data_IF_643125532911
#
_entry.id   IF_643125532911
#
_cell.length_a   1.000
_cell.length_b   1.000
_cell.length_c   1.000
_cell.angle_alpha   90.00
_cell.angle_beta   90.00
_cell.angle_gamma   90.00
#
_symmetry.space_group_name_H-M   'P 1'
#
loop_
_entity.id
_entity.type
_entity.pdbx_description
1 polymer ?
#
# COMPACT_ATOMS: atom_id res chain seq x y z
N UNK A 1 18.84 12.98 -18.51
CA UNK A 1 17.25 12.52 -18.51
C UNK A 1 16.80 11.64 -17.40
N UNK A 2 17.53 10.96 -17.12
CA UNK A 2 17.49 9.36 -15.46
C UNK A 2 17.33 10.42 -14.11
N UNK A 3 18.36 11.63 -14.32
CA UNK A 3 18.04 12.21 -12.61
C UNK A 3 16.58 12.65 -12.35
N UNK A 4 16.02 13.68 -13.09
CA UNK A 4 14.72 14.19 -12.95
C UNK A 4 13.59 12.76 -12.93
N UNK A 5 13.92 11.20 -13.75
CA UNK A 5 13.01 10.67 -13.19
C UNK A 5 12.44 9.86 -11.81
N UNK A 6 13.70 9.92 -11.18
CA UNK A 6 13.62 9.71 -9.60
C UNK A 6 13.05 10.11 -8.91
N UNK A 7 13.49 11.68 -8.70
CA UNK A 7 12.67 12.76 -8.21
C UNK A 7 10.95 12.72 -8.98
N UNK A 8 10.93 12.42 -9.81
CA UNK A 8 8.84 11.94 -10.11
C UNK A 8 8.56 11.03 -9.79
N UNK A 9 8.96 9.88 -9.07
CA UNK A 9 8.58 8.65 -8.55
C UNK A 9 8.80 8.57 -7.03
N UNK A 10 9.74 9.65 -6.53
CA UNK A 10 9.67 9.85 -5.14
C UNK A 10 8.16 10.75 -4.42
N UNK A 11 8.09 11.81 -5.33
CA UNK A 11 6.85 12.42 -5.57
C UNK A 11 5.49 11.81 -5.64
N UNK A 12 5.67 11.09 -6.58
CA UNK A 12 4.60 10.32 -6.63
C UNK A 12 4.06 9.58 -5.35
N UNK A 13 4.97 8.79 -5.02
CA UNK A 13 4.75 7.73 -4.24
C UNK A 13 4.46 8.43 -2.79
N UNK A 14 5.08 9.80 -2.75
CA UNK A 14 5.00 10.41 -1.40
C UNK A 14 3.04 10.47 -1.94
N UNK A 15 2.70 10.94 -2.97
CA UNK A 15 1.29 11.64 -3.35
C UNK A 15 0.01 10.66 -3.50
N UNK A 16 0.70 9.54 -3.46
CA UNK A 16 0.12 8.01 -4.02
C UNK A 16 -0.30 7.48 -2.02
N UNK A 17 0.83 7.68 -1.03
CA UNK A 17 0.70 7.24 0.07
C UNK A 17 -0.42 8.25 0.56
N UNK A 18 0.11 9.55 0.61
CA UNK A 18 -1.22 10.63 1.19
C UNK A 18 -2.60 10.23 1.29
N UNK A 19 -2.83 9.87 -0.04
CA UNK A 19 -4.33 9.30 -1.13
C UNK A 19 -4.83 8.12 0.11
N UNK A 20 -3.98 7.40 -0.11
CA UNK A 20 -3.85 5.81 0.68
C UNK A 20 -4.35 6.11 2.41
N UNK A 21 -3.78 7.12 2.76
CA UNK A 21 -3.75 7.76 4.37
C UNK A 21 -4.94 7.96 4.81
N UNK A 22 -5.63 8.91 3.47
CA UNK A 22 -6.92 8.97 3.89
C UNK A 22 -8.20 7.92 3.31
N UNK A 23 -7.96 6.77 3.40
CA UNK A 23 -9.00 5.62 3.16
C UNK A 23 -9.21 5.04 4.21
N UNK A 24 -8.21 5.28 5.53
CA UNK A 24 -8.84 5.18 6.34
C UNK A 24 -9.94 5.29 7.03
N UNK A 25 -10.21 6.98 6.59
CA UNK A 25 -11.60 7.77 7.20
C UNK A 25 -12.75 7.38 6.17
N UNK A 26 -12.35 6.92 4.76
CA UNK A 26 -13.68 6.83 3.85
C UNK A 26 -14.13 5.50 4.23
N UNK A 27 -13.32 4.62 4.34
CA UNK A 27 -13.58 3.34 4.81
C UNK A 27 -14.54 2.86 6.71
N UNK A 28 -14.08 4.06 6.64
CA UNK A 28 -15.33 4.16 8.49
C UNK A 28 -16.21 4.56 8.11
N UNK A 29 -16.38 5.66 7.25
CA UNK A 29 -17.43 5.77 6.80
C UNK A 29 -18.83 4.84 6.34
N UNK A 30 -17.99 3.90 5.22
CA UNK A 30 -18.88 3.28 4.54
C UNK A 30 -19.41 1.91 6.01
N UNK A 31 -18.16 1.72 6.59
CA UNK A 31 -18.87 0.69 7.16
C UNK A 31 -19.67 1.42 8.24
N UNK A 32 -19.67 2.65 8.75
CA UNK A 32 -20.69 3.26 9.69
C UNK A 32 -21.85 3.29 9.02
N UNK A 33 -21.76 3.55 7.45
CA UNK A 33 -23.06 3.34 6.70
C UNK A 33 -23.83 1.95 6.80
N UNK A 34 -23.46 1.10 7.16
CA UNK A 34 -23.60 -0.24 7.21
C UNK A 34 -23.31 -1.63 6.23
N UNK A 35 -22.20 -1.06 5.44
CA UNK A 35 -20.99 -2.01 4.77
C UNK A 35 -20.29 -2.79 5.47
N UNK A 36 -20.06 -4.43 5.25
CA UNK A 36 -18.92 -5.14 5.55
C UNK A 36 -17.51 -4.42 4.90
N UNK A 37 -16.66 -4.92 6.36
CA UNK A 37 -15.38 -5.08 5.16
C UNK A 37 -14.84 -5.61 4.16
N UNK A 38 -15.09 -7.27 3.93
CA UNK A 38 -15.33 -7.85 2.60
C UNK A 38 -16.21 -7.50 1.81
N UNK A 39 -17.24 -6.89 1.55
CA UNK A 39 -18.20 -6.26 0.67
C UNK A 39 -17.16 -4.39 0.55
N UNK A 40 -16.81 -3.45 0.90
CA UNK A 40 -16.10 -2.46 0.34
C UNK A 40 -14.88 -2.98 -0.24
N UNK A 41 -14.38 -3.88 0.38
CA UNK A 41 -12.75 -4.54 -0.04
C UNK A 41 -13.40 -4.90 -1.79
N UNK A 42 -14.64 -5.52 -1.85
CA UNK A 42 -14.78 -6.57 -3.08
C UNK A 42 -15.29 -5.70 -3.86
N UNK A 43 -16.42 -4.30 -3.86
CA UNK A 43 -17.07 -3.59 -4.86
C UNK A 43 -15.81 -2.68 -5.16
N UNK A 44 -14.84 -2.19 -4.44
CA UNK A 44 -13.81 -1.18 -4.75
C UNK A 44 -12.78 -2.46 -5.58
N UNK A 45 -12.33 -3.30 -5.61
CA UNK A 45 -11.98 -4.24 -6.39
C UNK A 45 -12.57 -4.53 -7.67
N UNK A 46 -13.73 -4.76 -7.48
CA UNK A 46 -14.39 -4.77 -9.15
C UNK A 46 -14.50 -3.43 -9.35
N UNK A 47 -14.57 -2.18 -9.38
CA UNK A 47 -14.67 -1.17 -9.35
C UNK A 47 -13.32 -0.84 -10.46
N UNK A 48 -12.34 -1.08 -9.60
CA UNK A 48 -11.17 -1.09 -9.79
C UNK A 48 -10.33 -2.01 -11.55
N UNK A 49 -11.43 -3.38 -11.05
CA UNK A 49 -10.56 -4.38 -12.49
C UNK A 49 -11.72 -3.60 -13.45
N UNK A 50 -13.07 -3.52 -13.62
CA UNK A 50 -13.78 -2.88 -14.34
C UNK A 50 -12.92 -1.73 -15.47
N UNK A 51 -12.06 -0.93 -14.30
CA UNK A 51 -11.86 0.24 -14.74
C UNK A 51 -10.73 0.19 -15.81
N UNK A 52 -9.94 -0.46 -14.81
CA UNK A 52 -8.54 -1.20 -15.21
C UNK A 52 -8.72 -1.64 -16.84
N UNK A 53 -9.28 -2.71 -16.73
CA UNK A 53 -9.64 -3.36 -18.21
C UNK A 53 -10.24 -2.82 -19.05
N UNK A 54 -10.74 -1.57 -18.99
CA UNK A 54 -11.43 -0.58 -19.87
C UNK A 54 -10.04 0.27 -20.54
N UNK A 55 -9.46 0.47 -19.38
CA UNK A 55 -8.31 1.60 -19.49
C UNK A 55 -7.21 0.23 -20.23
N UNK A 56 -7.17 -0.82 -20.16
CA UNK A 56 -6.30 -1.82 -20.68
C UNK A 56 -6.81 -1.83 -21.93
N UNK A 57 -7.69 -2.25 -22.41
CA UNK A 57 -8.48 -2.61 -23.54
C UNK A 57 -8.15 -1.14 -24.88
N UNK A 58 -8.44 -0.21 -24.04
CA UNK A 58 -8.62 1.16 -24.60
C UNK A 58 -6.91 1.34 -25.35
N UNK A 59 -6.05 1.62 -24.37
CA UNK A 59 -4.48 1.78 -24.38
C UNK A 59 -3.92 0.74 -25.77
N UNK A 60 -4.19 -0.53 -25.42
CA UNK A 60 -3.89 -1.98 -26.33
C UNK A 60 -4.21 -1.64 -27.83
N UNK A 61 -4.76 -0.42 -28.41
CA UNK A 61 -4.65 -0.35 -29.67
C UNK A 61 -3.50 -0.43 -30.36
N UNK A 62 -2.39 -0.40 -29.21
CA UNK A 62 -1.32 -0.21 -29.93
C UNK A 62 0.22 -1.77 -30.14
N UNK A 63 -0.66 -2.22 -28.66
CA UNK A 63 0.24 -3.69 -28.33
C UNK A 63 -0.89 -4.54 -28.46
N UNK A 64 -0.45 -6.07 -28.45
CA UNK A 64 -1.13 -7.35 -28.66
C UNK A 64 -1.75 -7.47 -27.27
N UNK A 65 -3.23 -8.07 -27.22
CA UNK A 65 -3.39 -8.40 -25.95
C UNK A 65 -3.27 -9.02 -25.33
N UNK A 66 -2.84 -9.56 -23.79
CA UNK A 66 -2.27 -10.52 -23.44
C UNK A 66 -3.40 -10.80 -22.18
N UNK A 67 -4.52 -11.84 -22.19
CA UNK A 67 -5.25 -12.06 -21.22
C UNK A 67 -4.40 -13.01 -20.16
N UNK A 68 -3.28 -13.82 -20.44
CA UNK A 68 -2.95 -14.81 -19.38
C UNK A 68 -1.31 -14.36 -19.80
N UNK A 69 -0.66 -14.83 -18.29
CA UNK A 69 0.95 -14.80 -18.31
C UNK A 69 1.15 -15.81 -19.35
N UNK A 70 2.80 -15.51 -19.78
CA UNK A 70 3.60 -16.44 -20.79
C UNK A 70 3.58 -17.91 -20.00
N UNK A 71 3.57 -18.02 -19.75
CA UNK A 71 3.80 -19.50 -18.54
C UNK A 71 3.05 -19.50 -17.28
N UNK A 72 2.58 -20.84 -16.69
CA UNK A 72 1.96 -21.17 -15.99
C UNK A 72 2.56 -20.56 -14.40
N UNK A 73 4.25 -20.68 -14.19
CA UNK A 73 4.67 -19.85 -13.24
C UNK A 73 4.84 -18.82 -13.14
N UNK A 74 4.03 -18.02 -14.45
CA UNK A 74 4.28 -16.24 -14.20
C UNK A 74 2.41 -15.84 -13.93
N UNK A 75 2.12 -16.64 -14.25
CA UNK A 75 0.37 -16.77 -13.90
C UNK A 75 0.45 -17.02 -12.38
N UNK A 76 0.59 -18.44 -12.09
CA UNK A 76 0.77 -18.29 -10.47
C UNK A 76 1.04 -17.51 -9.68
N UNK A 77 2.54 -16.88 -9.97
CA UNK A 77 3.03 -15.26 -9.38
C UNK A 77 1.91 -14.05 -9.39
N UNK A 78 1.34 -13.79 -10.61
CA UNK A 78 0.23 -12.98 -11.02
C UNK A 78 -1.18 -13.45 -9.63
N UNK A 79 -1.21 -14.76 -9.73
CA UNK A 79 -2.21 -14.86 -8.78
C UNK A 79 -1.68 -14.67 -7.13
N UNK A 80 -0.77 -15.05 -7.13
CA UNK A 80 0.36 -14.74 -5.38
C UNK A 80 0.52 -13.31 -5.18
N UNK A 81 0.44 -12.15 -6.14
CA UNK A 81 0.66 -11.22 -6.23
C UNK A 81 -1.18 -10.11 -5.74
N UNK A 82 -2.09 -11.00 -6.44
CA UNK A 82 -3.17 -10.62 -6.16
C UNK A 82 -4.23 -11.19 -4.63
N UNK A 83 -3.21 -12.53 -4.45
CA UNK A 83 -3.84 -12.69 -3.12
C UNK A 83 -2.67 -11.88 -2.02
N UNK A 84 -1.94 -11.25 -2.20
CA UNK A 84 -0.95 -11.07 -1.34
C UNK A 84 -1.63 -9.36 -0.83
N UNK A 85 -1.27 -8.81 -2.04
CA UNK A 85 -1.67 -6.97 -2.66
C UNK A 85 -3.09 -6.81 -2.19
N UNK A 86 -3.94 -8.23 -2.29
CA UNK A 86 -5.52 -8.09 -2.46
C UNK A 86 -5.84 -8.58 -1.27
N UNK A 87 -6.76 -9.64 -1.96
CA UNK A 87 -7.71 -10.68 -0.76
C UNK A 87 -7.15 -10.38 0.76
N UNK A 88 -5.92 -10.84 0.75
CA UNK A 88 -5.16 -11.31 2.28
C UNK A 88 -5.00 -10.08 2.88
N UNK A 89 -4.34 -9.53 2.19
CA UNK A 89 -3.99 -8.06 2.93
C UNK A 89 -5.51 -7.30 3.71
N UNK A 90 -6.40 -6.85 2.47
CA UNK A 90 -7.87 -6.03 3.01
C UNK A 90 -8.60 -7.05 4.02
N UNK A 91 -8.67 -8.21 3.58
CA UNK A 91 -9.31 -9.36 4.45
C UNK A 91 -8.49 -8.90 6.26
N UNK A 92 -7.67 -9.08 5.92
CA UNK A 92 -6.98 -9.23 7.35
C UNK A 92 -6.92 -7.84 8.13
N UNK A 93 -6.78 -7.15 7.03
CA UNK A 93 -6.75 -5.50 7.95
C UNK A 93 -8.02 -4.73 8.33
N UNK A 94 -8.99 -5.09 7.29
CA UNK A 94 -10.32 -4.76 7.72
C UNK A 94 -10.97 -5.58 8.99
N UNK A 95 -10.63 -7.01 8.73
CA UNK A 95 -11.29 -8.10 10.12
C UNK A 95 -10.10 -7.47 11.50
N UNK A 96 -9.56 -6.94 11.73
CA UNK A 96 -8.48 -6.09 12.97
C UNK A 96 -9.03 -5.55 12.90
N UNK A 97 -9.58 -4.76 12.27
CA UNK A 97 -10.49 -3.46 12.80
C UNK A 97 -11.71 -3.76 13.68
N UNK A 98 -12.08 -5.05 13.60
CA UNK A 98 -13.28 -6.10 14.64
C UNK A 98 -12.77 -6.30 16.11
N UNK A 99 -11.38 -6.36 16.13
CA UNK A 99 -10.77 -7.02 17.22
C UNK A 99 -10.06 -6.19 17.67
N UNK A 100 -9.75 -4.70 17.39
CA UNK A 100 -8.54 -3.88 17.98
C UNK A 100 -8.96 -3.07 17.67
N UNK A 101 -8.07 -1.47 17.86
CA UNK A 101 -8.08 -0.22 17.67
C UNK A 101 -7.69 0.69 16.03
N UNK A 102 -8.29 1.00 15.59
CA UNK A 102 -7.88 1.52 14.48
C UNK A 102 -6.20 2.28 14.30
N UNK A 103 -5.79 2.92 15.60
CA UNK A 103 -4.56 2.93 16.22
C UNK A 103 -3.32 1.86 16.22
N UNK A 104 -4.20 0.84 17.04
CA UNK A 104 -3.00 -0.67 16.69
C UNK A 104 -2.88 -1.07 15.49
N UNK A 105 -3.78 -1.22 14.64
CA UNK A 105 -3.63 -1.62 13.11
C UNK A 105 -2.90 -0.64 12.62
N UNK A 106 -3.00 0.51 12.29
CA UNK A 106 -2.61 1.69 11.81
C UNK A 106 -0.91 1.37 12.08
N UNK A 107 -0.86 0.94 13.64
CA UNK A 107 0.48 1.10 14.23
C UNK A 107 0.99 -0.36 13.39
N UNK A 108 0.96 -1.00 13.42
CA UNK A 108 0.87 -2.74 13.16
C UNK A 108 1.35 -2.61 11.73
N UNK A 109 0.34 -1.97 10.72
CA UNK A 109 0.35 -2.27 8.99
C UNK A 109 1.00 -1.19 8.81
N UNK A 110 1.22 0.13 9.53
CA UNK A 110 2.31 1.44 8.60
C UNK A 110 3.84 0.70 9.15
N UNK A 111 3.95 -0.51 10.23
CA UNK A 111 5.65 -0.41 10.17
C UNK A 111 5.84 -1.45 9.31
N UNK A 112 5.13 -1.94 7.94
CA UNK A 112 5.66 -2.94 6.78
C UNK A 112 6.56 -2.63 6.43
N UNK A 113 7.41 -1.05 6.34
CA UNK A 113 8.76 -0.48 5.29
C UNK A 113 9.43 -1.13 6.24
N UNK A 114 10.02 -1.74 7.17
CA UNK A 114 10.98 -2.23 7.90
C UNK A 114 10.29 -3.71 7.88
N UNK A 115 9.56 -4.65 7.38
CA UNK A 115 9.06 -5.74 7.32
C UNK A 115 9.40 -6.12 5.94
N UNK A 116 9.09 -5.27 4.93
CA UNK A 116 9.78 -4.96 3.55
C UNK A 116 11.34 -5.03 3.42
N UNK A 117 11.90 -4.87 4.30
CA UNK A 117 13.46 -4.36 4.34
C UNK A 117 14.03 -5.57 5.00
N UNK A 118 13.67 -6.30 6.11
CA UNK A 118 13.71 -7.38 6.53
C UNK A 118 13.92 -8.87 5.63
N UNK A 119 12.57 -8.72 5.05
CA UNK A 119 12.09 -10.12 4.43
C UNK A 119 13.29 -9.39 2.73
N UNK A 120 13.54 -8.58 2.34
CA UNK A 120 14.52 -8.29 0.83
C UNK A 120 16.23 -8.48 1.55
N UNK A 121 16.25 -8.40 2.65
CA UNK A 121 17.29 -9.22 2.99
C UNK A 121 17.53 -10.16 2.86
N UNK A 122 16.70 -11.25 3.40
CA UNK A 122 16.17 -12.47 3.66
C UNK A 122 16.53 -13.33 2.50
N UNK A 123 15.60 -12.87 1.54
CA UNK A 123 15.28 -13.48 -0.07
C UNK A 123 16.17 -12.75 -0.94
N UNK A 124 16.62 -11.65 -1.08
CA UNK A 124 17.64 -10.80 -1.66
C UNK A 124 19.39 -10.86 -1.00
N UNK A 125 19.65 -11.90 -0.96
CA UNK A 125 21.06 -11.90 -0.14
C UNK A 125 22.05 -10.92 -0.63
N UNK A 126 22.39 -10.89 -2.46
CA UNK A 126 23.44 -10.05 -2.68
C UNK A 126 22.77 -8.86 -2.63
N UNK A 127 22.36 -7.50 -1.85
CA UNK A 127 22.41 -6.60 -2.16
C UNK A 127 22.65 -6.67 -0.01
N UNK A 128 23.81 -5.45 0.17
CA UNK A 128 24.04 -5.49 1.62
C UNK A 128 23.45 -4.22 1.75
N UNK A 129 22.30 -4.65 2.85
CA UNK A 129 22.18 -3.80 4.09
C UNK A 129 22.55 -2.35 4.21
N UNK A 130 22.66 -1.04 3.70
CA UNK A 130 23.40 -0.16 4.30
C UNK A 130 22.85 0.56 5.95
N UNK A 131 23.59 0.06 6.69
CA UNK A 131 23.66 0.46 8.34
C UNK A 131 22.31 1.41 8.44
N UNK A 132 22.42 2.47 7.51
CA UNK A 132 21.82 4.32 6.82
C UNK A 132 20.77 3.55 6.70
N UNK A 133 19.91 2.74 5.83
CA UNK A 133 18.94 2.09 5.65
C UNK A 133 17.75 1.61 6.65
N UNK A 134 18.18 1.06 7.58
CA UNK A 134 18.20 0.82 9.12
C UNK A 134 17.88 1.53 9.85
N UNK A 135 19.20 2.58 9.95
CA UNK A 135 18.77 3.48 11.25
C UNK A 135 17.52 4.38 10.90
N UNK A 136 17.70 4.95 9.24
CA UNK A 136 15.95 5.40 8.96
C UNK A 136 15.22 5.30 9.10
N UNK A 137 15.09 3.92 8.71
CA UNK A 137 13.26 3.08 8.87
C UNK A 137 13.25 3.25 10.47
N UNK A 138 14.62 2.59 11.50
CA UNK A 138 13.88 2.32 13.05
C UNK A 138 13.74 3.77 13.41
N UNK A 139 13.71 5.09 13.25
CA UNK A 139 13.70 6.79 13.23
C UNK A 139 12.44 7.31 13.16
N UNK A 140 12.09 6.68 11.85
CA UNK A 140 10.43 6.74 10.77
C UNK A 140 9.80 5.71 11.54
N UNK A 141 9.65 4.61 12.03
CA UNK A 141 9.02 3.79 13.07
C UNK A 141 8.89 4.44 14.21
N UNK A 142 9.40 4.91 15.19
CA UNK A 142 9.54 5.46 16.17
C UNK A 142 8.77 6.52 16.03
N UNK A 143 8.85 7.61 14.95
CA UNK A 143 8.03 8.50 14.91
C UNK A 143 6.90 8.29 14.39
N UNK A 144 6.29 7.05 13.76
CA UNK A 144 5.09 6.75 13.41
C UNK A 144 4.08 6.49 14.82
N UNK A 145 5.24 5.80 15.84
CA UNK A 145 4.68 5.21 16.94
C UNK A 145 3.76 6.68 17.89
N UNK A 146 4.59 7.43 17.68
CA UNK A 146 4.62 8.53 18.63
C UNK A 146 3.08 9.27 17.68
N UNK A 147 3.15 9.38 16.22
CA UNK A 147 2.00 9.55 15.79
C UNK A 147 1.04 9.00 15.93
N UNK A 148 0.85 7.93 15.59
CA UNK A 148 -0.26 6.62 16.22
C UNK A 148 -1.10 6.87 17.63
N UNK A 149 0.19 6.76 18.16
CA UNK A 149 -0.32 7.15 20.05
C UNK A 149 -1.00 8.37 20.25
N UNK A 150 -0.67 9.83 20.11
CA UNK A 150 -1.03 10.70 20.06
C UNK A 150 -1.34 11.20 21.23
N UNK A 151 -0.11 11.60 22.17
CA UNK A 151 -0.38 10.93 23.42
C UNK A 151 -1.58 10.32 24.19
N UNK A 152 -1.83 9.13 24.07
CA UNK A 152 -3.03 8.52 24.26
C UNK A 152 -1.90 6.88 24.48
N UNK A 153 -1.16 6.51 25.63
CA UNK A 153 -0.28 5.53 25.80
C UNK A 153 -1.59 4.52 26.19
N UNK A 154 -2.43 4.12 25.66
CA UNK A 154 -3.16 3.07 25.80
C UNK A 154 -3.36 2.15 24.68
N UNK A 155 -2.22 1.18 24.70
CA UNK A 155 -2.42 0.30 23.72
C UNK A 155 -3.18 -0.68 24.18
N UNK A 156 -4.91 -1.23 24.13
CA UNK A 156 -5.99 -2.23 23.75
C UNK A 156 -4.97 -3.07 22.85
N UNK A 157 -4.35 -4.35 23.68
CA UNK A 157 -3.77 -5.00 23.09
C UNK A 157 -4.86 -6.12 22.92
N UNK A 158 -5.08 -6.73 21.48
CA UNK A 158 -6.43 -7.87 20.94
C UNK A 158 -5.32 -9.04 20.34
N UNK A 159 -4.84 -9.92 20.99
CA UNK A 159 -4.07 -11.29 20.38
C UNK A 159 -4.23 -11.07 18.61
N UNK A 160 -5.87 -11.30 18.88
CA UNK A 160 -6.32 -12.13 17.18
C UNK A 160 -6.30 -10.60 16.52
N UNK A 161 -6.89 -9.73 17.02
CA UNK A 161 -6.50 -8.46 15.97
C UNK A 161 -5.21 -7.86 15.72
N UNK A 162 -4.15 -8.32 16.74
CA UNK A 162 -2.81 -8.02 16.18
C UNK A 162 -2.28 -8.81 15.64
N UNK A 163 -2.87 -10.36 15.49
CA UNK A 163 -1.98 -10.69 14.70
C UNK A 163 -2.98 -10.78 13.03
N UNK A 164 -4.07 -10.54 12.77
CA UNK A 164 -4.59 -9.87 11.75
C UNK A 164 -3.83 -9.08 11.46
N UNK A 165 -3.30 -7.84 11.67
CA UNK A 165 -2.67 -6.51 11.70
C UNK A 165 -1.27 -6.79 10.95
N UNK A 166 -0.97 -7.73 11.98
CA UNK A 166 0.27 -8.09 11.36
C UNK A 166 0.34 -9.12 10.54
N UNK A 167 -0.37 -10.07 9.74
CA UNK A 167 -0.49 -10.77 8.78
C UNK A 167 -0.80 -9.84 7.44
N UNK A 168 -1.40 -8.95 7.37
CA UNK A 168 -1.40 -8.02 6.49
C UNK A 168 -0.24 -6.90 6.23
N UNK A 169 0.47 -7.02 7.41
CA UNK A 169 1.92 -6.41 6.98
C UNK A 169 2.96 -6.96 6.32
N UNK A 170 2.92 -8.41 6.62
CA UNK A 170 3.33 -9.18 6.00
C UNK A 170 3.08 -9.23 4.58
N UNK A 171 1.84 -9.71 4.70
CA UNK A 171 1.73 -10.20 3.34
C UNK A 171 1.84 -8.62 2.02
N UNK A 172 1.64 -7.69 2.28
CA UNK A 172 2.45 -6.15 1.83
C UNK A 172 3.83 -6.48 1.73
N UNK A 173 4.70 -6.91 2.71
CA UNK A 173 6.03 -6.93 2.77
C UNK A 173 6.34 -8.18 1.10
N UNK A 174 5.45 -9.19 1.50
CA UNK A 174 5.44 -9.68 0.24
C UNK A 174 5.06 -9.87 -1.05
N UNK A 175 4.01 -9.30 -1.39
CA UNK A 175 3.87 -8.31 -2.39
C UNK A 175 4.91 -7.57 -2.88
N UNK A 176 5.53 -6.50 -2.13
CA UNK A 176 6.15 -5.64 -2.80
C UNK A 176 7.36 -6.54 -3.17
N UNK A 177 8.27 -7.65 -2.44
CA UNK A 177 9.46 -8.12 -2.91
C UNK A 177 8.78 -9.24 -4.45
N UNK A 178 7.56 -9.79 -4.37
CA UNK A 178 7.29 -10.67 -5.56
C UNK A 178 6.73 -9.45 -6.90
N UNK A 179 6.96 -8.18 -6.92
CA UNK A 179 6.61 -7.05 -7.84
C UNK A 179 7.85 -6.95 -8.60
N UNK A 180 8.95 -7.26 -7.80
CA UNK A 180 10.18 -6.76 -8.68
C UNK A 180 10.35 -7.93 -9.48
N UNK A 181 10.28 -9.12 -10.05
CA UNK A 181 10.09 -10.61 -11.15
C UNK A 181 8.81 -9.99 -11.59
N UNK A 182 8.09 -9.58 -11.40
CA UNK A 182 7.11 -9.22 -12.12
C UNK A 182 6.97 -8.34 -13.41
N UNK A 183 7.77 -7.06 -12.73
CA UNK A 183 7.54 -6.21 -12.74
C UNK A 183 8.96 -5.96 -14.48
N UNK A 184 9.67 -7.17 -13.82
CA UNK A 184 10.99 -7.38 -15.02
C UNK A 184 10.26 -8.26 -16.56
N UNK A 185 9.61 -8.64 -16.91
CA UNK A 185 9.06 -9.07 -17.44
C UNK A 185 7.58 -8.79 -17.96
N UNK A 186 6.66 -8.32 -17.59
CA UNK A 186 5.42 -7.22 -17.31
C UNK A 186 5.34 -6.53 -17.34
N UNK A 187 4.11 -5.36 -17.81
CA UNK A 187 4.05 -3.92 -17.40
C UNK A 187 3.24 -3.58 -16.25
N UNK A 188 3.30 -2.52 -15.36
CA UNK A 188 2.73 -2.42 -14.36
C UNK A 188 1.12 -2.33 -14.93
N UNK A 189 1.00 -2.19 -16.02
CA UNK A 189 -0.55 -2.21 -16.43
C UNK A 189 -1.25 -3.87 -16.76
N UNK A 190 -0.23 -4.28 -16.79
CA UNK A 190 -0.93 -5.93 -17.00
C UNK A 190 -0.92 -6.39 -16.06
N UNK A 191 0.18 -6.62 -14.70
CA UNK A 191 -0.18 -6.97 -13.73
C UNK A 191 -1.00 -6.13 -12.37
N UNK A 192 -1.06 -5.28 -12.85
CA UNK A 192 -2.24 -4.57 -11.96
C UNK A 192 -3.70 -4.65 -11.88
N UNK A 193 -3.96 -5.23 -13.32
CA UNK A 193 -5.00 -5.71 -13.63
C UNK A 193 -5.03 -7.01 -13.11
N UNK A 194 -4.08 -7.81 -13.67
CA UNK A 194 -4.19 -9.03 -12.55
C UNK A 194 -4.39 -9.04 -11.13
N UNK A 195 -3.92 -8.03 -10.69
CA UNK A 195 -3.79 -8.22 -8.98
C UNK A 195 -5.11 -7.98 -8.84
N UNK A 196 -6.41 -7.29 -9.17
CA UNK A 196 -7.69 -6.94 -9.20
C UNK A 196 -8.24 -8.44 -9.36
N UNK A 197 -8.13 -8.52 -10.61
CA UNK A 197 -8.51 -10.16 -11.01
C UNK A 197 -8.89 -11.21 -9.89
N UNK A 198 -6.89 -11.41 -9.49
CA UNK A 198 -7.18 -12.69 -8.73
C UNK A 198 -7.44 -12.58 -7.32
N UNK A 199 -7.46 -10.53 -6.94
CA UNK A 199 -8.00 -9.96 -5.30
C UNK A 199 -9.87 -10.40 -5.52
N UNK A 200 -9.99 -10.13 -6.26
CA UNK A 200 -11.91 -10.09 -6.90
C UNK A 200 -11.97 -11.92 -6.68
N UNK A 201 -11.49 -12.65 -7.28
CA UNK A 201 -11.67 -14.11 -7.35
C UNK A 201 -11.37 -15.16 -6.32
N UNK A 202 -10.19 -14.23 -5.40
CA UNK A 202 -9.99 -15.31 -4.33
C UNK A 202 -10.55 -14.83 -2.82
N UNK A 203 -11.57 -13.27 -2.67
CA UNK A 203 -12.36 -13.07 -2.01
C UNK A 203 -13.71 -14.09 -2.07
N UNK A 204 -14.29 -14.37 -3.73
CA UNK A 204 -15.50 -15.09 -3.66
C UNK A 204 -15.56 -16.23 -2.63
N UNK A 205 -14.78 -17.41 -1.94
CA UNK A 205 -14.97 -18.04 -0.94
C UNK A 205 -15.37 -17.63 -0.03
N UNK A 206 -14.71 -16.83 0.33
CA UNK A 206 -15.61 -15.91 1.71
C UNK A 206 -17.05 -16.30 1.91
N UNK A 207 -17.42 -15.31 0.77
CA UNK A 207 -18.92 -15.24 0.47
C UNK A 207 -19.80 -16.55 0.55
N UNK A 208 -18.66 -17.62 0.31
CA UNK A 208 -19.66 -18.77 0.34
C UNK A 208 -19.93 -19.67 1.96
N UNK A 209 -19.61 -18.26 3.00
CA UNK A 209 -19.24 -18.78 4.51
C UNK A 209 -19.66 -17.64 5.19
N UNK A 210 -19.74 -16.46 4.22
CA UNK A 210 -19.97 -15.03 5.53
C UNK A 210 -21.53 -14.63 4.02
N UNK A 211 -22.50 -15.16 3.76
CA UNK A 211 -23.27 -14.77 3.12
C UNK A 211 -23.81 -13.41 3.42
N UNK A 212 -23.68 -12.33 2.44
CA UNK A 212 -24.67 -11.08 2.31
C UNK A 212 -24.16 -10.54 1.44
N UNK A 213 -24.95 -9.95 0.08
CA UNK A 213 -24.81 -8.69 -0.04
C UNK A 213 -25.11 -7.35 0.42
N UNK A 214 -24.77 -6.32 -0.50
CA UNK A 214 -24.90 -5.21 0.39
C UNK A 214 -26.33 -4.70 0.18
N UNK A 215 -27.26 -4.25 0.88
CA UNK A 215 -28.58 -3.89 0.55
C UNK A 215 -28.28 -2.90 -0.30
N UNK A 216 -29.01 -2.92 -1.94
CA UNK A 216 -29.02 -1.69 -2.95
C UNK A 216 -29.56 -0.53 -3.17
N UNK A 217 -30.64 -0.38 -1.74
CA UNK A 217 -30.48 0.77 -0.95
C UNK A 217 -29.43 1.46 -0.46
N UNK A 218 -28.98 1.09 0.42
CA UNK A 218 -27.44 1.59 1.15
C UNK A 218 -26.25 1.82 -0.39
N UNK A 219 -26.09 1.00 -1.39
CA UNK A 219 -25.49 1.24 -2.04
C UNK A 219 -25.85 2.46 -3.11
N UNK A 220 -27.21 2.85 -3.06
CA UNK A 220 -27.72 4.19 -4.16
C UNK A 220 -27.53 5.41 -3.01
N UNK A 221 -27.34 5.19 -2.47
CA UNK A 221 -26.95 6.88 -1.19
C UNK A 221 -25.70 7.43 -1.48
N UNK A 222 -25.66 8.55 -2.41
CA UNK A 222 -24.93 8.99 -2.69
C UNK A 222 -23.04 9.68 -2.18
N UNK A 223 -23.47 9.61 -0.72
CA UNK A 223 -22.48 9.41 0.20
C UNK A 223 -21.60 7.72 -0.06
N UNK A 224 -22.11 7.01 0.24
CA UNK A 224 -21.68 5.78 0.05
C UNK A 224 -21.34 5.66 -1.35
N UNK A 225 -21.98 5.99 -2.41
CA UNK A 225 -21.73 5.65 -3.81
C UNK A 225 -20.12 6.80 -3.90
N UNK A 226 -20.46 7.56 -4.17
CA UNK A 226 -18.75 9.24 -3.97
C UNK A 226 -17.78 8.36 -3.00
N UNK A 227 -17.68 7.67 -2.10
CA UNK A 227 -16.95 7.07 -1.38
C UNK A 227 -16.12 5.76 -1.84
N UNK A 228 -17.08 4.89 -2.38
CA UNK A 228 -17.02 3.41 -3.04
C UNK A 228 -16.35 3.84 -4.39
N UNK A 229 -16.60 5.35 -5.12
CA UNK A 229 -16.17 5.08 -6.33
C UNK A 229 -14.46 6.17 -5.95
N UNK A 230 -14.93 6.67 -5.38
CA UNK A 230 -13.51 7.13 -4.73
C UNK A 230 -12.15 6.22 -4.77
N UNK A 231 -12.81 5.22 -3.76
CA UNK A 231 -11.82 4.48 -3.10
C UNK A 231 -11.33 3.08 -4.46
N UNK A 232 -12.67 2.68 -5.55
CA UNK A 232 -11.96 2.12 -6.44
C UNK A 232 -11.21 2.46 -7.33
N UNK A 233 -11.61 4.36 -7.92
CA UNK A 233 -11.02 4.71 -9.32
C UNK A 233 -10.03 4.71 -8.51
N UNK A 234 -9.59 5.75 -7.45
CA UNK A 234 -8.60 6.74 -7.26
C UNK A 234 -7.71 5.84 -6.33
N UNK A 235 -7.97 5.43 -5.19
CA UNK A 235 -7.13 4.84 -4.25
C UNK A 235 -6.69 2.81 -4.95
N UNK A 236 -8.16 2.51 -5.53
CA UNK A 236 -7.24 1.17 -6.04
C UNK A 236 -6.74 1.26 -7.50
N UNK A 237 -7.33 1.50 -8.57
CA UNK A 237 -7.13 1.54 -9.78
C UNK A 237 -6.04 2.53 -10.36
N UNK A 238 -6.14 3.63 -9.77
CA UNK A 238 -4.93 4.73 -10.23
C UNK A 238 -3.55 4.71 -9.26
N UNK A 239 -3.88 4.47 -7.78
CA UNK A 239 -2.92 4.58 -7.05
C UNK A 239 -2.16 2.97 -6.84
N UNK A 240 -2.38 1.93 -7.04
CA UNK A 240 -1.67 0.85 -7.52
C UNK A 240 -1.40 0.69 -8.74
N UNK A 241 -1.82 1.18 -9.70
CA UNK A 241 -1.02 1.20 -11.07
C UNK A 241 0.46 2.46 -10.55
N UNK A 242 0.29 3.60 -10.41
CA UNK A 242 1.33 4.15 -10.36
C UNK A 242 2.14 3.63 -8.94
N UNK A 243 1.79 3.35 -8.07
CA UNK A 243 2.35 2.51 -7.26
C UNK A 243 3.58 1.42 -7.61
N UNK A 244 3.16 0.38 -8.12
CA UNK A 244 3.84 -0.71 -9.29
C UNK A 244 4.49 -0.01 -9.96
N UNK A 245 4.10 1.29 -10.66
CA UNK A 245 5.31 2.00 -11.48
C UNK A 245 6.13 2.58 -10.23
N UNK A 246 6.36 3.18 -9.55
CA UNK A 246 6.81 3.46 -8.23
C UNK A 246 8.26 2.54 -8.15
N UNK A 247 7.40 1.35 -7.60
CA UNK A 247 8.12 0.16 -7.43
C UNK A 247 9.59 0.13 -8.67
N UNK A 248 8.96 -0.15 -9.92
CA UNK A 248 9.94 -0.46 -10.98
C UNK A 248 10.78 0.76 -11.30
N UNK A 249 10.40 1.79 -10.40
CA UNK A 249 11.28 2.95 -10.67
C UNK A 249 12.54 2.99 -9.17
N UNK A 250 11.79 2.87 -8.54
CA UNK A 250 12.92 2.66 -6.83
C UNK A 250 13.30 1.99 -6.23
N UNK A 251 12.58 0.72 -6.59
CA UNK A 251 12.63 -0.42 -5.82
C UNK A 251 11.84 -0.66 -5.14
N UNK A 252 11.78 -2.44 -4.62
CA UNK A 252 10.74 -2.39 -3.13
C UNK A 252 11.17 -1.55 -1.96
N UNK A 253 12.17 -1.34 -1.06
CA UNK A 253 12.29 -1.03 -0.27
C UNK A 253 12.15 0.45 -0.13
N UNK A 254 12.30 0.59 -1.29
CA UNK A 254 13.00 2.65 -1.17
C UNK A 254 11.21 3.15 -1.71
N UNK A 255 10.57 2.79 -2.22
CA UNK A 255 9.13 2.97 -2.43
C UNK A 255 7.75 2.50 -1.37
N UNK A 256 8.35 1.52 -0.34
CA UNK A 256 7.42 1.11 0.44
C UNK A 256 8.12 2.42 1.61
N UNK A 257 9.07 2.28 2.02
CA UNK A 257 9.28 3.81 3.16
C UNK A 257 8.38 4.76 3.08
N UNK A 258 7.98 5.42 2.08
CA UNK A 258 7.04 5.98 1.78
C UNK A 258 5.58 5.88 2.58
N UNK A 259 5.58 4.52 2.99
CA UNK A 259 4.26 4.20 3.58
C UNK A 259 4.38 5.04 5.52
N UNK A 260 5.32 4.92 5.99
CA UNK A 260 5.15 5.68 7.27
C UNK A 260 4.68 7.43 6.89
N UNK A 261 4.03 8.07 5.85
CA UNK A 261 3.55 9.01 5.97
C UNK A 261 2.13 8.62 6.10
N UNK A 262 1.76 7.51 5.78
CA UNK A 262 0.32 7.18 5.78
C UNK A 262 -0.51 7.61 7.17
N UNK A 263 0.23 7.04 8.61
CA UNK A 263 -0.42 7.90 9.24
C UNK A 263 -0.70 9.42 9.88
N UNK A 264 0.29 10.39 9.08
CA UNK A 264 0.14 11.49 8.91
C UNK A 264 -0.93 12.42 8.09
N UNK A 265 -1.29 11.47 6.69
CA UNK A 265 -1.78 11.91 6.22
C UNK A 265 -3.53 11.34 6.85
N UNK A 266 -3.59 10.33 7.59
CA UNK A 266 -4.97 9.81 7.81
C UNK A 266 -5.39 11.11 9.31
N UNK A 267 -3.83 11.18 10.39
CA UNK A 267 -4.66 12.01 10.97
C UNK A 267 -4.95 13.27 10.60
N UNK A 268 -4.38 14.16 9.13
CA UNK A 268 -4.99 15.46 9.25
C UNK A 268 -6.02 15.44 8.34
N UNK A 269 -6.41 14.02 7.68
CA UNK A 269 -7.96 14.01 7.17
C UNK A 269 -8.97 14.04 8.44
N UNK A 270 -8.78 12.98 9.47
CA UNK A 270 -9.36 12.70 10.81
C UNK A 270 -9.82 14.33 11.31
N UNK A 271 -8.54 14.82 11.35
CA UNK A 271 -9.58 16.17 12.01
C UNK A 271 -9.51 17.56 11.16
N UNK A 272 -9.96 16.75 9.71
CA UNK A 272 -10.81 17.91 8.90
C UNK A 272 -11.87 17.26 8.54
N UNK A 273 -12.27 15.55 8.75
CA UNK A 273 -13.50 15.47 8.50
C UNK A 273 -14.30 15.07 9.72
N UNK A 274 -13.51 14.27 11.06
CA UNK A 274 -13.87 14.06 12.34
C UNK A 274 -13.82 15.01 13.66
N UNK A 275 -12.90 16.38 13.16
CA UNK A 275 -12.69 17.61 13.95
C UNK A 275 -11.71 16.83 14.92
N UNK A 276 -11.25 15.63 14.84
CA UNK A 276 -9.92 15.38 15.92
C UNK A 276 -9.07 16.51 16.02
N UNK A 277 -8.72 16.36 17.61
CA UNK A 277 -7.31 17.68 17.49
C UNK A 277 -6.18 16.84 17.22
N UNK A 278 -5.57 18.02 16.65
CA UNK A 278 -3.87 17.57 16.38
C UNK A 278 -3.11 17.95 17.50
N UNK A 279 -2.31 17.15 18.23
CA UNK A 279 -1.70 17.28 19.45
C UNK A 279 -0.04 17.52 19.10
N UNK A 280 1.00 17.92 20.14
CA UNK A 280 2.27 18.09 20.20
C UNK A 280 3.12 16.96 19.34
N UNK A 281 2.49 15.90 20.26
CA UNK A 281 3.08 14.30 19.65
C UNK A 281 2.89 14.12 18.21
N UNK A 282 1.59 15.05 17.44
CA UNK A 282 1.71 14.72 15.89
C UNK A 282 2.89 15.38 15.21
N UNK A 283 3.10 16.61 16.03
CA UNK A 283 4.15 17.48 15.37
C UNK A 283 5.66 16.41 15.56
N UNK A 284 5.49 16.09 16.77
CA UNK A 284 6.95 15.33 17.68
C UNK A 284 7.37 14.08 16.15
N UNK A 285 5.98 13.47 16.27
CA UNK A 285 6.42 12.23 15.33
C UNK A 285 6.90 12.05 13.78
N UNK A 286 6.07 13.56 13.75
CA UNK A 286 6.11 13.69 12.11
C UNK A 286 7.21 14.35 11.42
N UNK A 287 7.92 14.86 12.51
CA UNK A 287 9.17 15.61 12.10
C UNK A 287 10.04 13.98 11.96
N UNK A 288 9.64 12.98 13.08
CA UNK A 288 11.05 12.00 13.28
C UNK A 288 10.87 11.13 12.00
N UNK A 289 9.27 11.26 11.55
CA UNK A 289 9.23 10.36 10.06
C UNK A 289 9.93 11.24 9.32
N UNK A 290 9.68 12.20 8.96
CA UNK A 290 10.76 12.72 7.83
C UNK A 290 12.05 12.79 8.18
N UNK A 291 12.65 12.95 9.09
CA UNK A 291 14.12 12.83 9.54
C UNK A 291 14.43 11.43 8.99
N UNK A 292 13.72 10.80 9.50
CA UNK A 292 13.70 9.09 9.25
C UNK A 292 13.66 8.69 7.70
N UNK A 293 13.00 9.15 7.13
CA UNK A 293 12.74 9.09 5.29
C UNK A 293 14.01 9.90 4.75
N UNK A 294 14.10 11.45 5.77
CA UNK A 294 15.73 11.62 4.45
C UNK A 294 16.91 10.77 5.06
N UNK A 295 16.78 10.36 5.78
CA UNK A 295 18.09 9.25 6.25
C UNK A 295 17.85 8.02 5.50
N UNK A 296 16.53 7.22 5.19
CA UNK A 296 17.01 6.54 4.30
C UNK A 296 17.06 6.54 2.50
N UNK A 297 16.88 7.81 1.93
CA UNK A 297 16.64 8.41 0.81
C UNK A 297 18.10 8.37 0.74
N UNK A 298 19.00 9.70 1.71
CA UNK A 298 20.55 10.17 1.19
C UNK A 298 21.20 8.88 0.69
N UNK A 299 21.92 9.52 -0.32
CA UNK A 299 22.27 8.28 -1.10
C UNK A 299 24.23 8.79 -0.55
N UNK A 300 24.71 7.51 -0.46
CA UNK A 300 26.26 7.45 0.07
C UNK A 300 26.75 8.13 -0.47
N UNK A 301 28.24 8.78 0.16
CA UNK A 301 29.20 9.59 -0.31
C UNK A 301 29.41 8.26 -1.67
N UNK A 302 29.90 7.25 -1.02
CA UNK A 302 30.41 6.10 -1.72
C UNK A 302 29.57 6.07 -3.48
N UNK A 303 28.22 6.18 -3.29
CA UNK A 303 27.54 5.69 -4.52
C UNK A 303 27.83 7.06 -5.68
N UNK A 304 27.95 7.76 -5.23
CA UNK A 304 27.90 8.80 -5.89
C UNK A 304 29.04 9.46 -6.93
N UNK A 305 30.02 8.91 -6.23
CA UNK A 305 31.98 9.01 -6.62
C UNK A 305 31.75 7.93 -7.73
N UNK A 306 31.32 6.42 -7.42
CA UNK A 306 30.94 5.41 -8.27
C UNK A 306 30.12 5.56 -9.76
N UNK A 307 28.92 6.44 -9.44
CA UNK A 307 28.68 6.97 -10.56
C UNK A 307 29.13 8.14 -11.41
N UNK A 308 29.63 8.78 -10.87
CA UNK A 308 30.87 9.94 -11.37
C UNK A 308 31.76 8.96 -12.09
N UNK A 309 32.37 8.33 -11.73
CA UNK A 309 33.67 7.21 -12.29
C UNK A 309 33.01 6.71 -13.87
N UNK A 310 31.57 6.16 -13.33
CA UNK A 310 31.00 5.00 -14.40
C UNK A 310 30.46 6.25 -15.89
N UNK A 311 30.32 7.55 -15.30
CA UNK A 311 30.06 9.03 -16.31
C UNK A 311 31.58 9.37 -17.02
N UNK A 312 32.10 9.12 -16.37
CA UNK A 312 33.37 9.27 -16.77
C UNK A 312 34.03 8.79 -17.56
N UNK A 313 33.68 7.29 -18.00
CA UNK A 313 34.15 6.55 -18.38
C UNK A 313 33.10 5.86 -19.60
N UNK A 314 32.40 6.38 -20.11
CA UNK A 314 31.37 6.69 -21.55
C UNK A 314 31.42 8.47 -21.86
#
# INVERSE_FOLDING_TARGET
MHHNSHIGAHLIACITVIIWGTTFVWTKLLIAAGLSPAQIFTLRFIIAYVLMLGFSLLWQKRTPHKWFAHTWKDESLMAALGITGGSIYFLTENEALRFTTATNVSLIVCSCPLFTLLTHKLFYRSQAMKGRQMLGSLVACVGMVIVVLNGRFVLQLSPIGDLLAFTACLSWAFYSLMMKPALQRYSSVFITRKVFFYGVLTILPYYLVVPGFPNFDVLCQPQVLTNLLFLGCIASMVCFLVWNWCISRLGAVEATNWVYLNPLATIVAASIVLDETITPYFLLGSALILLGLYLTERKSPLQLSRRRREQNRK
#
